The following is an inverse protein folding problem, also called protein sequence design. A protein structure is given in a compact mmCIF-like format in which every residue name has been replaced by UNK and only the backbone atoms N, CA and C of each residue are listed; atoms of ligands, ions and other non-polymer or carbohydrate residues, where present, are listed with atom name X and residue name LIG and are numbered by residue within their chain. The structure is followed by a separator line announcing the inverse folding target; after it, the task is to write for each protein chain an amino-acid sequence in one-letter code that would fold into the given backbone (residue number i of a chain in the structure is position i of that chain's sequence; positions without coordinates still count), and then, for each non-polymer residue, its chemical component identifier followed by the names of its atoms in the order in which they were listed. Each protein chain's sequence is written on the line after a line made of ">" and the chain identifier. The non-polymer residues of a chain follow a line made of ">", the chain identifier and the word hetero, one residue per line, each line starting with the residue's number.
data_IF_211934089110
#
_entry.id   IF_211934089110
#
_cell.length_a   1.000
_cell.length_b   1.000
_cell.length_c   1.000
_cell.angle_alpha   90.00
_cell.angle_beta   90.00
_cell.angle_gamma   90.00
#
_symmetry.space_group_name_H-M   'P 1'
#
loop_
_entity.id
_entity.type
_entity.pdbx_description
1 polymer ?
#
# COMPACT_ATOMS: atom_id res chain seq x y z
N UNK A 1 -28.42 -5.72 -28.02
CA UNK A 1 -26.86 -4.91 -28.42
C UNK A 1 -26.42 -4.75 -27.31
N UNK A 2 -24.80 -5.57 -27.10
CA UNK A 2 -24.53 -5.11 -25.65
C UNK A 2 -23.48 -4.81 -26.13
N UNK A 3 -23.21 -3.26 -25.77
CA UNK A 3 -21.70 -2.55 -25.75
C UNK A 3 -21.04 -3.44 -24.92
N UNK A 4 -19.19 -3.63 -26.03
CA UNK A 4 -18.50 -4.40 -25.20
C UNK A 4 -18.19 -3.05 -24.02
N UNK A 5 -18.34 -3.70 -22.85
CA UNK A 5 -17.80 -2.80 -21.49
C UNK A 5 -16.00 -2.21 -22.07
N UNK A 6 -15.58 -1.27 -22.23
CA UNK A 6 -14.32 -1.21 -22.64
C UNK A 6 -13.42 -2.01 -21.34
N UNK A 7 -11.93 -1.80 -21.85
CA UNK A 7 -11.22 -2.46 -20.67
C UNK A 7 -11.10 -1.48 -19.39
N UNK A 8 -11.61 -2.29 -18.32
CA UNK A 8 -11.93 -1.39 -17.06
C UNK A 8 -10.30 -1.74 -16.92
N UNK A 9 -9.44 -0.29 -17.18
CA UNK A 9 -8.10 -0.57 -17.33
C UNK A 9 -7.61 -0.59 -15.55
N UNK A 10 -7.72 -1.19 -15.32
CA UNK A 10 -7.78 -1.70 -13.47
C UNK A 10 -6.22 -1.34 -13.10
N UNK A 11 -6.44 -0.16 -12.17
CA UNK A 11 -5.09 0.57 -12.37
C UNK A 11 -4.31 -0.32 -11.46
N UNK A 12 -2.73 -0.34 -12.09
CA UNK A 12 -2.01 -0.84 -11.53
C UNK A 12 -1.77 -1.59 -9.90
N UNK A 13 -1.75 -0.12 -9.04
CA UNK A 13 -1.99 -0.04 -7.65
C UNK A 13 -2.82 -0.82 -7.31
N UNK A 14 -4.06 -0.53 -7.76
CA UNK A 14 -5.64 -0.98 -6.98
C UNK A 14 -5.88 -2.47 -7.07
N UNK A 15 -5.53 -2.72 -8.79
CA UNK A 15 -5.05 -4.10 -8.69
C UNK A 15 -4.16 -5.56 -7.77
N UNK A 16 -3.11 -4.25 -7.61
CA UNK A 16 -1.84 -5.12 -6.56
C UNK A 16 -2.48 -5.35 -5.33
N UNK A 17 -3.36 -4.17 -5.23
CA UNK A 17 -3.98 -4.64 -3.85
C UNK A 17 -5.02 -5.26 -3.76
N UNK A 18 -5.63 -5.58 -4.46
CA UNK A 18 -7.02 -6.72 -5.23
C UNK A 18 -6.23 -8.13 -4.93
N UNK A 19 -5.26 -8.29 -5.84
CA UNK A 19 -4.39 -9.25 -6.02
C UNK A 19 -3.76 -10.00 -4.16
N UNK A 20 -2.91 -9.03 -3.74
CA UNK A 20 -2.94 -9.59 -2.61
C UNK A 20 -3.52 -9.79 -1.76
N UNK A 21 -4.38 -8.61 -1.11
CA UNK A 21 -4.94 -8.39 0.13
C UNK A 21 -6.73 -9.09 -0.26
N UNK A 22 -6.71 -9.79 -1.50
CA UNK A 22 -8.37 -9.79 -1.73
C UNK A 22 -9.59 -9.04 -1.59
N UNK A 23 -9.02 -7.34 -1.11
CA UNK A 23 -9.86 -6.67 -1.07
C UNK A 23 -10.16 -4.99 -1.62
N UNK A 24 -10.51 -5.02 -2.19
CA UNK A 24 -10.61 -3.41 -2.33
C UNK A 24 -10.13 -2.26 -2.00
N UNK A 25 -9.39 -1.23 -2.51
CA UNK A 25 -8.51 -0.18 -1.88
C UNK A 25 -9.46 0.75 -0.85
N UNK A 26 -10.46 0.47 -1.41
CA UNK A 26 -11.65 1.38 -0.09
C UNK A 26 -11.88 0.82 0.77
N UNK A 27 -12.44 -0.24 0.67
CA UNK A 27 -12.56 -2.13 1.89
C UNK A 27 -11.30 -1.31 3.04
N UNK A 28 -10.49 -1.54 1.87
CA UNK A 28 -9.09 -1.58 3.19
C UNK A 28 -9.21 -0.06 4.31
N UNK A 29 -9.02 0.63 3.28
CA UNK A 29 -8.93 1.81 4.40
C UNK A 29 -10.44 1.97 5.58
N UNK A 30 -11.26 1.26 4.54
CA UNK A 30 -12.92 1.15 5.73
C UNK A 30 -12.75 0.50 7.32
N UNK A 31 -11.56 -0.75 6.83
CA UNK A 31 -11.80 -1.66 7.91
C UNK A 31 -11.29 -0.98 9.18
N UNK A 32 -10.78 0.10 9.42
CA UNK A 32 -10.11 0.61 10.38
C UNK A 32 -10.18 1.95 11.18
N UNK A 33 -11.11 2.05 11.96
CA UNK A 33 -11.34 4.22 12.29
C UNK A 33 -9.82 4.50 12.27
N UNK A 34 -9.95 5.56 12.04
CA UNK A 34 -8.85 6.46 12.07
C UNK A 34 -8.07 6.93 13.34
N UNK A 35 -6.74 7.31 13.22
CA UNK A 35 -5.97 6.92 14.39
C UNK A 35 -5.05 5.67 14.59
N UNK A 36 -5.61 4.82 14.24
CA UNK A 36 -5.24 3.58 14.56
C UNK A 36 -3.84 3.25 13.78
N UNK A 37 -2.96 2.44 14.64
CA UNK A 37 -2.16 2.08 13.86
C UNK A 37 -2.19 0.95 12.08
N UNK A 38 -2.98 0.06 12.34
CA UNK A 38 -3.54 -0.47 11.08
C UNK A 38 -4.28 0.44 10.25
N UNK A 39 -5.13 1.70 10.61
CA UNK A 39 -6.02 2.47 9.71
C UNK A 39 -4.87 3.14 9.19
N UNK A 40 -3.56 3.61 9.62
CA UNK A 40 -2.45 4.36 8.81
C UNK A 40 -1.80 3.42 8.11
N UNK A 41 -1.94 2.35 8.57
CA UNK A 41 -0.50 1.21 7.40
C UNK A 41 -2.02 1.12 6.64
N UNK A 42 -2.76 1.41 6.42
CA UNK A 42 -4.18 0.97 5.27
C UNK A 42 -4.16 2.23 4.62
N UNK A 43 -3.81 3.43 5.12
CA UNK A 43 -3.90 4.33 4.11
C UNK A 43 -2.80 4.75 3.45
N UNK A 44 -1.61 4.28 4.09
CA UNK A 44 0.07 4.56 3.72
C UNK A 44 -0.30 3.39 2.27
N UNK A 45 -1.21 2.30 2.52
CA UNK A 45 -1.21 1.17 1.58
C UNK A 45 -1.92 1.89 -0.02
N UNK A 46 -2.95 2.33 0.42
CA UNK A 46 -3.82 3.34 -0.39
C UNK A 46 -3.13 4.20 -1.47
N UNK A 47 -2.58 5.62 -0.44
CA UNK A 47 -1.58 6.18 -1.34
C UNK A 47 -0.90 5.99 -1.78
N UNK A 48 0.12 4.98 -1.52
CA UNK A 48 1.03 4.61 -2.66
C UNK A 48 0.79 3.88 -3.56
N UNK A 49 -0.38 3.14 -3.96
CA UNK A 49 -1.01 2.43 -4.75
C UNK A 49 -1.53 3.17 -5.55
N UNK A 50 -2.06 5.32 -5.05
CA UNK A 50 -2.77 6.07 -5.71
C UNK A 50 -1.50 6.40 -6.72
N UNK A 51 -0.43 6.74 -5.82
CA UNK A 51 0.89 7.26 -6.48
C UNK A 51 1.00 6.32 -7.43
N UNK A 52 1.17 5.16 -7.35
CA UNK A 52 1.69 4.17 -8.50
C UNK A 52 0.78 4.56 -9.88
N UNK A 53 -0.57 4.53 -9.60
CA UNK A 53 -1.07 4.93 -10.76
C UNK A 53 -0.16 6.30 -11.57
N UNK A 54 -0.56 7.22 -10.83
CA UNK A 54 0.29 8.94 -11.30
C UNK A 54 1.25 8.54 -11.76
N UNK A 55 2.16 7.93 -11.51
CA UNK A 55 3.31 7.82 -12.15
C UNK A 55 3.64 6.82 -13.32
N UNK A 56 2.34 5.92 -13.57
CA UNK A 56 1.85 4.98 -14.82
C UNK A 56 1.68 6.12 -16.18
N UNK A 57 1.00 6.81 -15.58
CA UNK A 57 0.12 7.56 -16.37
C UNK A 57 1.08 8.64 -16.84
N UNK A 58 1.99 9.06 -16.14
CA UNK A 58 3.35 10.30 -16.30
C UNK A 58 4.11 9.60 -16.94
N UNK A 59 4.73 8.17 -16.89
CA UNK A 59 5.03 7.47 -17.63
C UNK A 59 5.07 7.46 -19.52
N UNK A 60 3.17 6.97 -19.29
CA UNK A 60 2.46 6.91 -20.44
C UNK A 60 2.47 8.23 -21.65
N UNK A 61 2.04 9.25 -20.80
CA UNK A 61 2.44 10.43 -21.27
C UNK A 61 3.34 10.74 -22.08
N UNK A 62 5.03 10.47 -21.01
CA UNK A 62 6.29 11.13 -21.93
C UNK A 62 6.68 9.88 -22.40
N UNK A 63 6.05 8.89 -22.60
CA UNK A 63 6.78 7.64 -23.79
C UNK A 63 5.61 8.32 -24.96
N UNK A 64 4.82 8.59 -24.77
CA UNK A 64 3.97 8.71 -26.25
C UNK A 64 4.64 10.11 -26.74
N UNK A 65 5.35 11.07 -25.97
CA UNK A 65 5.85 12.24 -26.33
C UNK A 65 6.66 11.89 -27.11
N UNK A 66 7.99 10.93 -26.08
CA UNK A 66 9.35 10.51 -27.27
C UNK A 66 8.93 9.90 -28.80
N UNK A 67 7.89 9.22 -28.22
CA UNK A 67 7.76 8.79 -30.00
C UNK A 67 7.04 9.26 -30.74
N UNK A 68 6.57 10.45 -30.75
CA UNK A 68 5.94 11.41 -31.22
C UNK A 68 7.32 12.59 -31.90
N UNK A 69 8.09 12.84 -31.04
CA UNK A 69 9.40 13.34 -31.52
C UNK A 69 10.28 12.70 -32.25
N UNK A 70 10.10 11.01 -32.12
CA UNK A 70 10.83 10.41 -32.57
C UNK A 70 10.36 10.00 -34.27
N UNK A 71 8.94 10.25 -34.18
CA UNK A 71 8.74 9.65 -35.68
C UNK A 71 8.46 11.11 -36.36
N UNK A 72 8.77 12.11 -35.61
CA UNK A 72 8.98 13.42 -36.49
C UNK A 72 10.78 13.62 -36.72
N UNK A 73 11.17 13.31 -36.11
CA UNK A 73 12.84 13.10 -36.37
C UNK A 73 12.94 12.30 -37.66
N UNK A 74 12.47 10.94 -37.62
CA UNK A 74 12.45 10.02 -38.70
C UNK A 74 11.89 10.53 -40.10
N UNK A 75 11.07 11.51 -39.69
CA UNK A 75 10.23 11.87 -40.98
C UNK A 75 11.07 13.28 -41.29
N UNK A 76 12.18 13.12 -41.22
CA UNK A 76 13.39 14.33 -41.49
C UNK A 76 12.99 15.86 -41.28
N UNK A 77 11.65 16.11 -40.85
CA UNK A 77 11.70 17.32 -40.00
C UNK A 77 13.26 18.63 -39.74
N UNK A 78 13.42 19.54 -40.58
CA UNK A 78 14.80 19.98 -40.25
C UNK A 78 14.78 20.49 -38.53
N UNK A 79 13.77 21.14 -38.13
CA UNK A 79 13.47 21.79 -37.00
C UNK A 79 14.13 20.78 -35.49
N UNK A 80 13.48 19.14 -35.73
CA UNK A 80 14.32 18.19 -34.77
C UNK A 80 15.34 18.20 -34.87
N UNK A 81 16.01 17.98 -35.98
CA UNK A 81 17.44 17.57 -36.38
C UNK A 81 18.89 18.44 -35.92
N UNK A 82 18.04 19.92 -35.72
CA UNK A 82 19.52 20.31 -34.72
C UNK A 82 19.05 20.02 -33.60
N UNK A 83 18.62 19.58 -32.80
CA UNK A 83 17.39 19.83 -31.49
C UNK A 83 17.86 18.32 -30.87
N UNK A 84 18.37 17.33 -31.97
CA UNK A 84 17.68 15.75 -32.11
C UNK A 84 18.46 14.70 -31.22
N UNK A 85 19.66 15.35 -31.04
CA UNK A 85 20.47 14.74 -29.99
C UNK A 85 20.80 14.42 -28.55
N UNK A 86 20.72 15.84 -28.40
CA UNK A 86 20.70 15.82 -26.73
C UNK A 86 18.70 15.62 -25.86
N UNK A 87 17.92 16.23 -27.02
CA UNK A 87 16.55 15.97 -26.76
C UNK A 87 16.22 14.61 -26.52
N UNK A 88 16.52 13.72 -27.09
CA UNK A 88 16.34 12.70 -27.35
C UNK A 88 16.67 11.84 -26.12
N UNK A 89 18.27 11.75 -26.52
CA UNK A 89 18.79 11.76 -25.14
C UNK A 89 18.15 11.84 -23.52
N UNK A 90 17.87 12.81 -23.54
CA UNK A 90 17.16 13.36 -22.29
C UNK A 90 15.67 13.06 -22.10
N UNK A 91 15.13 12.60 -23.34
CA UNK A 91 13.72 12.26 -23.27
C UNK A 91 14.02 10.85 -22.53
N UNK A 92 14.85 9.89 -23.15
CA UNK A 92 15.11 8.44 -22.94
C UNK A 92 15.34 8.36 -21.40
N UNK A 93 16.55 8.81 -20.98
CA UNK A 93 16.58 9.39 -19.30
C UNK A 93 15.58 9.59 -18.32
N UNK A 94 14.80 10.42 -18.96
CA UNK A 94 13.55 10.63 -18.37
C UNK A 94 12.65 9.28 -17.75
N UNK A 95 12.60 9.27 -19.10
CA UNK A 95 11.73 7.58 -19.13
C UNK A 95 12.17 6.39 -18.12
N UNK A 96 13.17 6.59 -18.53
CA UNK A 96 14.18 5.32 -17.38
C UNK A 96 14.30 5.63 -15.71
N UNK A 97 14.40 6.79 -15.47
CA UNK A 97 14.34 7.55 -13.97
C UNK A 97 12.32 6.83 -13.68
N UNK A 98 11.43 7.52 -14.28
CA UNK A 98 10.27 6.99 -14.39
C UNK A 98 9.62 5.66 -14.13
N UNK A 99 10.86 4.63 -15.35
CA UNK A 99 10.33 2.99 -15.23
C UNK A 99 11.10 2.52 -13.74
N UNK A 100 12.54 3.12 -12.97
CA UNK A 100 13.12 2.91 -11.76
C UNK A 100 12.16 3.00 -10.77
N UNK A 101 11.27 4.13 -10.81
CA UNK A 101 10.63 5.05 -9.71
C UNK A 101 9.48 3.97 -9.76
N UNK A 102 9.13 3.66 -10.77
CA UNK A 102 7.24 2.77 -10.77
C UNK A 102 8.40 1.56 -10.55
N UNK A 103 8.96 0.36 -10.39
CA UNK A 103 9.71 -0.36 -10.02
C UNK A 103 9.62 -0.23 -8.74
N UNK A 104 10.24 0.17 -8.44
CA UNK A 104 10.81 0.99 -6.87
C UNK A 104 9.24 0.92 -5.73
N UNK A 105 8.59 1.76 -6.52
CA UNK A 105 7.03 2.41 -5.47
C UNK A 105 6.61 0.84 -5.84
N UNK A 106 6.24 -0.02 -7.18
CA UNK A 106 5.19 -1.10 -6.96
C UNK A 106 5.93 -1.86 -5.93
N UNK A 107 7.47 -2.81 -5.67
CA UNK A 107 8.15 -2.92 -4.87
C UNK A 107 7.28 -2.78 -3.19
N UNK A 108 7.58 -1.45 -3.19
CA UNK A 108 6.95 -0.91 -1.73
C UNK A 108 5.55 -1.03 -1.50
N UNK A 109 4.79 -1.36 -2.78
CA UNK A 109 2.94 -1.09 -2.31
C UNK A 109 2.83 -2.78 -1.82
N UNK A 110 3.97 -3.87 -2.65
CA UNK A 110 3.99 -5.37 -2.54
C UNK A 110 3.99 -5.65 -0.81
N UNK A 111 5.58 -4.88 -0.48
CA UNK A 111 6.00 -4.53 0.87
C UNK A 111 5.08 -4.36 1.97
N UNK A 112 3.71 -3.48 1.39
CA UNK A 112 3.07 -2.25 2.47
C UNK A 112 1.53 -3.71 2.78
N UNK A 113 1.33 -4.40 1.38
CA UNK A 113 0.54 -5.22 1.68
C UNK A 113 1.22 -6.39 2.63
N UNK A 114 1.94 -7.37 2.25
CA UNK A 114 2.67 -8.33 3.12
C UNK A 114 2.76 -7.52 4.71
N UNK A 115 2.79 -6.30 4.70
CA UNK A 115 2.91 -5.93 6.24
C UNK A 115 1.07 -5.96 6.82
N UNK A 116 0.38 -5.16 5.78
CA UNK A 116 -0.65 -5.66 6.14
C UNK A 116 -1.53 -6.70 6.45
N UNK A 117 -1.20 -7.97 5.73
CA UNK A 117 -1.49 -9.44 5.89
C UNK A 117 -0.58 -9.57 7.41
N UNK A 118 0.58 -9.40 7.84
CA UNK A 118 1.36 -9.87 8.98
C UNK A 118 0.49 -9.44 10.23
N UNK A 119 0.24 -8.08 9.94
CA UNK A 119 -0.21 -7.46 11.50
C UNK A 119 -1.95 -7.25 11.34
N UNK A 120 -2.58 -8.93 10.62
CA UNK A 120 -4.07 -9.37 10.59
C UNK A 120 -5.06 -7.59 10.12
N UNK A 121 -4.71 -6.74 9.72
CA UNK A 121 -5.23 -5.28 9.11
C UNK A 121 -5.89 -5.82 8.20
N UNK A 122 -5.82 -7.22 7.72
CA UNK A 122 -7.43 -7.56 6.95
C UNK A 122 -8.03 -9.02 7.09
N UNK A 123 -9.16 -9.24 7.43
CA UNK A 123 -9.55 -10.58 8.06
C UNK A 123 -9.19 -11.47 6.62
N UNK A 124 -8.09 -12.35 6.82
CA UNK A 124 -7.78 -13.75 5.93
C UNK A 124 -8.72 -14.81 5.42
N UNK A 125 -9.85 -14.97 4.35
CA UNK A 125 -10.51 -15.52 4.37
C UNK A 125 -9.94 -17.67 4.53
N UNK A 126 -8.30 -17.59 4.40
CA UNK A 126 -7.65 -18.83 4.73
C UNK A 126 -7.78 -19.28 5.95
N UNK A 127 -7.88 -18.04 6.83
CA UNK A 127 -7.40 -18.14 8.89
C UNK A 127 -8.59 -18.25 9.43
N UNK A 128 -10.09 -19.06 8.68
CA UNK A 128 -11.10 -19.75 9.55
C UNK A 128 -11.20 -21.13 9.96
N UNK A 129 -9.65 -20.87 11.19
CA UNK A 129 -9.90 -22.08 11.62
C UNK A 129 -8.24 -22.14 12.46
N UNK A 130 -8.59 -21.60 13.68
CA UNK A 130 -8.08 -21.96 15.01
C UNK A 130 -6.50 -20.70 15.57
N UNK A 131 -7.50 -20.01 16.19
CA UNK A 131 -6.50 -19.40 17.49
C UNK A 131 -7.77 -18.57 18.02
N UNK A 132 -8.81 -18.74 18.82
CA UNK A 132 -8.65 -19.24 20.14
C UNK A 132 -8.78 -18.10 21.14
N UNK A 133 -9.98 -18.02 21.67
CA UNK A 133 -10.54 -17.37 22.70
C UNK A 133 -10.01 -16.79 23.51
N UNK A 134 -9.92 -15.57 23.53
CA UNK A 134 -9.65 -14.96 25.05
C UNK A 134 -10.35 -15.31 26.43
N UNK A 135 -10.03 -16.22 27.33
CA UNK A 135 -10.61 -16.27 28.49
C UNK A 135 -10.11 -15.08 29.55
N UNK A 136 -11.06 -14.20 29.08
CA UNK A 136 -11.24 -12.84 30.45
C UNK A 136 -11.79 -13.59 31.80
N UNK A 137 -11.33 -13.70 32.73
CA UNK A 137 -12.50 -14.57 33.91
C UNK A 137 -12.64 -12.72 35.10
N UNK A 138 -14.15 -12.37 34.69
CA UNK A 138 -14.54 -11.52 35.77
C UNK A 138 -16.30 -12.12 36.38
N UNK A 139 -15.89 -12.39 37.64
CA UNK A 139 -17.50 -12.31 38.16
C UNK A 139 -17.44 -13.16 39.04
N UNK A 140 -17.82 -13.41 40.42
CA UNK A 140 -18.19 -12.42 40.77
C UNK A 140 -17.70 -12.41 42.91
N UNK A 141 -18.30 -11.80 43.65
CA UNK A 141 -17.39 -11.62 45.09
C UNK A 141 -18.01 -12.03 46.41
N UNK A 142 -16.84 -12.36 47.53
CA UNK A 142 -17.37 -12.53 48.79
C UNK A 142 -16.61 -12.30 50.06
N UNK A 143 -16.73 -11.97 51.47
CA UNK A 143 -16.52 -10.37 51.91
C UNK A 143 -15.75 -10.78 53.22
N UNK A 144 -15.74 -9.16 53.28
CA UNK A 144 -14.60 -8.47 54.04
C UNK A 144 -14.75 -9.35 55.98
N UNK A 145 -13.92 -9.53 56.45
CA UNK A 145 -13.60 -9.23 57.97
C UNK A 145 -12.18 -8.52 58.05
N UNK A 146 -12.91 -7.80 58.96
CA UNK A 146 -11.72 -6.79 59.56
C UNK A 146 -11.15 -7.30 61.23
N UNK A 147 -9.92 -6.70 60.93
CA UNK A 147 -9.09 -6.32 62.31
C UNK A 147 -7.47 -6.49 62.07
N UNK A 148 -6.58 -5.60 61.89
CA UNK A 148 -5.54 -4.92 63.09
C UNK A 148 -5.41 -5.64 64.43
N UNK A 149 -4.05 -5.73 65.12
CA UNK A 149 -2.87 -4.73 64.43
C UNK A 149 -2.02 -5.70 65.34
N UNK A 150 -0.36 -5.41 65.24
CA UNK A 150 0.62 -5.40 66.27
C UNK A 150 1.41 -6.50 66.70
N UNK A 151 2.56 -7.20 66.28
CA UNK A 151 3.59 -6.82 67.44
C UNK A 151 5.01 -7.55 67.17
N UNK A 152 5.70 -6.54 67.01
CA UNK A 152 7.22 -6.74 67.80
C UNK A 152 7.72 -8.12 67.70
N UNK A 153 9.39 -7.70 67.27
CA UNK A 153 10.65 -8.59 68.04
C UNK A 153 10.84 -9.73 67.54
N UNK A 154 12.07 -10.16 66.57
CA UNK A 154 13.35 -10.42 67.71
C UNK A 154 14.38 -11.14 66.78
N UNK A 155 15.72 -10.52 66.38
CA UNK A 155 16.92 -11.30 66.61
C UNK A 155 17.55 -12.37 65.96
N UNK A 156 18.27 -12.12 65.69
CA UNK A 156 19.96 -12.50 65.24
C UNK A 156 20.02 -13.64 64.29
N UNK A 157 20.89 -14.06 63.66
CA UNK A 157 22.63 -13.25 64.21
C UNK A 157 23.05 -12.83 62.80
#
# INVERSE_FOLDING_TARGET
>A
MSTPTGPQHATPGADLIRQTLDVGVMELVSLHPGGTAHGELARQTAAAAERLVDLVELFRNRAAWAATDLARYGAGHRDVRNLSSGILQQRGVEIDILAARISDLHARVESLCRSCQRAGTVPNPSHEAGHGTEPAPRGTPAPAATTSPSARLARRR
#
